data_IF_414260617304
#
_entry.id   IF_414260617304
#
_cell.length_a   1.000
_cell.length_b   1.000
_cell.length_c   1.000
_cell.angle_alpha   90.00
_cell.angle_beta   90.00
_cell.angle_gamma   90.00
#
_symmetry.space_group_name_H-M   'P 1'
#
loop_
_entity.id
_entity.type
_entity.pdbx_description
1 polymer ?
#
# COMPACT_ATOMS: atom_id res chain seq x y z
N UNK A 1 8.70 0.58 1.89
CA UNK A 1 7.91 0.05 2.91
C UNK A 1 6.33 0.03 2.09
N UNK A 2 6.18 -1.02 1.56
CA UNK A 2 4.94 -1.66 0.65
C UNK A 2 4.22 -2.64 1.41
N UNK A 3 5.01 -3.63 1.32
CA UNK A 3 4.43 -5.33 1.83
C UNK A 3 4.57 -5.71 3.46
N UNK A 4 4.35 -4.63 4.42
CA UNK A 4 4.53 -5.19 5.40
C UNK A 4 2.94 -5.08 6.51
N UNK A 5 1.71 -4.86 5.84
CA UNK A 5 0.90 -4.85 6.42
C UNK A 5 0.46 -6.41 6.46
N UNK A 6 0.73 -7.08 5.18
CA UNK A 6 0.59 -8.48 5.26
C UNK A 6 1.25 -9.59 5.93
N UNK A 7 3.26 -9.25 6.31
CA UNK A 7 3.79 -9.93 7.11
C UNK A 7 3.14 -9.74 8.56
N UNK A 8 2.42 -8.54 8.90
CA UNK A 8 2.45 -8.09 10.33
C UNK A 8 0.92 -8.63 10.90
N UNK A 9 0.20 -8.87 9.70
CA UNK A 9 -1.08 -9.39 10.29
C UNK A 9 -1.03 -10.84 10.11
N UNK A 10 -0.07 -11.62 9.30
CA UNK A 10 0.23 -13.35 9.22
C UNK A 10 1.08 -13.54 10.61
N UNK A 11 2.27 -12.41 11.04
CA UNK A 11 2.38 -12.92 12.32
C UNK A 11 1.66 -12.71 13.73
N UNK A 12 0.67 -12.20 13.33
CA UNK A 12 -0.65 -11.68 14.54
C UNK A 12 -1.47 -13.20 14.65
N UNK A 13 -1.18 -13.77 13.14
CA UNK A 13 -2.38 -15.01 13.13
C UNK A 13 -2.12 -16.04 13.36
N UNK A 14 -0.30 -16.14 13.27
CA UNK A 14 0.44 -17.38 13.57
C UNK A 14 0.73 -17.83 12.04
N UNK A 15 0.61 -17.69 10.90
CA UNK A 15 0.68 -17.92 9.66
C UNK A 15 1.58 -18.58 9.45
N UNK A 16 1.73 -19.93 8.50
CA UNK A 16 3.34 -20.17 7.95
C UNK A 16 4.25 -19.23 7.05
N UNK A 17 5.27 -19.51 7.59
CA UNK A 17 6.16 -18.59 6.34
C UNK A 17 5.75 -18.59 5.28
N UNK A 18 5.42 -19.44 4.60
CA UNK A 18 5.27 -19.99 3.04
C UNK A 18 4.42 -18.63 2.72
N UNK A 19 3.06 -18.82 4.11
CA UNK A 19 1.92 -17.43 3.14
C UNK A 19 2.49 -16.10 3.55
N UNK A 20 3.66 -15.96 4.84
CA UNK A 20 4.15 -14.85 5.05
C UNK A 20 5.21 -14.37 3.72
N UNK A 21 6.07 -15.42 2.91
CA UNK A 21 6.80 -15.03 1.72
C UNK A 21 5.67 -14.64 0.68
N UNK A 22 4.80 -15.68 0.47
CA UNK A 22 3.60 -15.33 -0.66
C UNK A 22 3.16 -13.78 -0.63
N UNK A 23 2.77 -13.02 0.99
CA UNK A 23 2.25 -12.12 1.20
C UNK A 23 3.45 -10.84 1.04
N UNK A 24 4.79 -11.06 0.80
CA UNK A 24 5.58 -10.20 0.58
C UNK A 24 5.57 -9.93 -1.06
N UNK A 25 6.14 -10.93 -1.54
CA UNK A 25 5.81 -11.30 -3.12
C UNK A 25 4.91 -10.37 -3.68
N UNK A 26 3.43 -10.67 -3.69
CA UNK A 26 2.23 -9.44 -3.81
C UNK A 26 2.47 -8.40 -4.22
N UNK A 27 2.76 -8.06 -2.41
CA UNK A 27 2.71 -6.48 -2.02
C UNK A 27 4.26 -6.04 -3.32
N UNK A 28 5.49 -6.93 -3.64
CA UNK A 28 5.95 -6.16 -4.58
C UNK A 28 5.44 -6.36 -6.12
N UNK A 29 4.69 -7.44 -5.97
CA UNK A 29 4.07 -6.82 -7.57
C UNK A 29 3.50 -6.26 -7.73
N UNK A 30 2.15 -5.73 -6.55
CA UNK A 30 1.61 -4.71 -6.70
C UNK A 30 2.58 -3.28 -6.71
N UNK A 31 3.45 -3.02 -6.22
CA UNK A 31 4.26 -1.78 -6.43
C UNK A 31 4.75 -1.85 -7.97
N UNK A 32 5.28 -2.86 -8.44
CA UNK A 32 5.41 -2.77 -9.81
C UNK A 32 4.78 -2.39 -10.81
N UNK A 33 3.50 -2.34 -10.42
CA UNK A 33 2.25 -3.02 -11.79
C UNK A 33 1.84 -1.00 -11.39
N UNK A 34 1.64 -0.59 -9.75
CA UNK A 34 1.82 1.26 -9.92
C UNK A 34 3.18 1.90 -10.62
N UNK A 35 3.59 1.30 -10.55
CA UNK A 35 4.68 1.79 -10.76
C UNK A 35 4.93 2.20 -12.28
N UNK A 36 4.70 0.85 -13.17
CA UNK A 36 4.49 1.33 -14.56
C UNK A 36 3.30 1.58 -15.03
N UNK A 37 1.94 1.43 -14.44
CA UNK A 37 1.08 1.81 -15.18
C UNK A 37 0.84 3.54 -14.42
N UNK A 38 1.31 3.69 -13.37
CA UNK A 38 1.40 5.39 -12.94
C UNK A 38 1.52 6.61 -14.05
N UNK A 39 2.61 6.23 -14.84
CA UNK A 39 2.87 7.33 -15.97
C UNK A 39 2.34 7.39 -17.36
N UNK A 40 1.76 6.14 -17.31
CA UNK A 40 0.88 6.15 -18.32
C UNK A 40 -0.55 6.71 -17.96
N UNK A 41 -1.21 6.15 -16.76
CA UNK A 41 -2.56 6.97 -16.63
C UNK A 41 -2.53 8.64 -16.42
N UNK A 42 -1.44 8.83 -15.40
CA UNK A 42 -1.51 10.09 -14.84
C UNK A 42 -2.21 11.41 -15.82
N UNK A 43 -1.98 11.15 -16.78
CA UNK A 43 -2.39 12.14 -18.19
C UNK A 43 -3.83 11.83 -18.13
N UNK A 44 -4.66 10.66 -17.90
CA UNK A 44 -6.40 10.48 -17.78
C UNK A 44 -6.82 10.95 -16.82
N UNK A 45 -5.70 10.46 -15.65
CA UNK A 45 -6.69 10.44 -14.24
C UNK A 45 -6.15 11.94 -13.66
N UNK A 46 -5.98 13.31 -14.21
CA UNK A 46 -5.46 14.15 -13.53
C UNK A 46 -4.53 14.46 -12.75
N UNK A 47 -3.38 13.36 -12.48
CA UNK A 47 -2.05 13.28 -11.25
C UNK A 47 -0.93 14.81 -11.63
N UNK A 48 -1.78 15.73 -11.31
CA UNK A 48 -1.16 16.88 -11.84
C UNK A 48 -1.33 17.88 -10.64
N UNK A 49 -1.73 17.63 -9.48
CA UNK A 49 -1.95 18.41 -8.43
C UNK A 49 -1.23 17.66 -7.20
N UNK A 50 -0.89 18.59 -6.22
CA UNK A 50 -0.82 17.72 -4.72
C UNK A 50 -1.74 17.05 -3.84
N UNK A 51 -3.22 17.97 -4.44
CA UNK A 51 -4.12 16.72 -3.79
C UNK A 51 -4.74 15.92 -4.47
N UNK A 52 -4.18 15.69 -5.79
CA UNK A 52 -4.73 14.92 -6.57
C UNK A 52 -3.44 13.49 -6.08
N UNK A 53 -2.25 13.76 -6.40
CA UNK A 53 -1.53 13.38 -5.34
C UNK A 53 -1.80 12.57 -3.98
N UNK A 54 -2.06 13.05 -3.10
CA UNK A 54 -2.42 12.53 -1.68
C UNK A 54 -3.65 11.48 -1.72
N UNK A 55 -4.65 11.89 -2.92
CA UNK A 55 -5.52 10.93 -3.24
C UNK A 55 -5.12 9.62 -3.65
N UNK A 56 -4.19 9.62 -4.94
CA UNK A 56 -4.06 8.87 -5.09
C UNK A 56 -2.82 7.54 -4.51
N UNK A 57 -1.65 8.24 -3.52
CA UNK A 57 -1.22 8.01 -3.04
C UNK A 57 -2.16 6.87 -1.96
N UNK A 58 -3.15 7.47 -1.28
CA UNK A 58 -4.00 6.46 -0.54
C UNK A 58 -4.65 5.60 -1.13
N UNK A 59 -5.25 5.71 -2.28
CA UNK A 59 -5.60 4.85 -2.94
C UNK A 59 -4.72 3.49 -3.59
N UNK A 60 -3.60 3.65 -4.06
CA UNK A 60 -2.97 2.84 -4.68
C UNK A 60 -2.00 1.80 -3.28
N UNK A 61 -1.48 2.72 -2.07
CA UNK A 61 -1.74 1.96 -0.80
C UNK A 61 -0.19 1.45 -0.90
N UNK A 62 0.71 1.66 -1.67
CA UNK A 62 2.28 1.51 -2.32
C UNK A 62 2.78 2.33 -2.09
N UNK A 63 4.01 2.83 -1.42
CA UNK A 63 4.71 3.43 -1.26
C UNK A 63 5.86 4.00 -1.97
N UNK A 64 6.37 2.77 -2.22
CA UNK A 64 7.84 2.88 -3.45
C UNK A 64 7.12 3.00 -4.50
N UNK A 65 6.09 2.04 -5.17
CA UNK A 65 5.22 1.84 -6.71
C UNK A 65 4.79 3.33 -6.59
N UNK A 66 4.08 4.13 -6.28
CA UNK A 66 3.55 5.09 -6.06
C UNK A 66 4.68 6.83 -6.07
N UNK A 67 5.92 6.51 -5.39
CA UNK A 67 6.43 7.33 -5.19
C UNK A 67 7.48 7.22 -6.41
N UNK A 68 7.36 5.91 -6.57
CA UNK A 68 8.20 5.86 -8.07
C UNK A 68 7.35 6.56 -9.53
N UNK A 69 6.40 6.00 -9.83
CA UNK A 69 5.76 6.37 -10.52
C UNK A 69 4.95 7.79 -10.95
N UNK A 70 5.00 8.38 -9.40
CA UNK A 70 5.01 10.03 -9.38
C UNK A 70 6.04 10.58 -9.86
N UNK A 71 7.35 9.80 -9.63
CA UNK A 71 8.93 10.38 -9.67
C UNK A 71 9.04 10.00 -11.49
N UNK A 72 8.45 9.45 -12.10
CA UNK A 72 8.37 9.24 -14.13
C UNK A 72 6.98 10.24 -14.26
N UNK A 73 6.45 11.06 -13.37
CA UNK A 73 5.03 11.95 -14.18
C UNK A 73 5.54 13.37 -13.77
N UNK A 74 5.89 14.06 -12.26
CA UNK A 74 5.89 15.08 -11.84
C UNK A 74 6.82 14.63 -10.54
N UNK A 75 8.21 14.97 -10.66
CA UNK A 75 8.81 14.69 -9.14
C UNK A 75 8.69 15.34 -7.48
N UNK A 76 8.32 16.60 -8.45
CA UNK A 76 7.06 17.31 -6.95
C UNK A 76 5.95 16.97 -6.37
N UNK A 77 5.45 15.94 -7.01
CA UNK A 77 4.35 15.44 -6.69
C UNK A 77 4.64 14.25 -5.86
N UNK A 78 5.97 13.66 -5.71
CA UNK A 78 6.56 12.61 -4.80
C UNK A 78 6.53 12.64 -3.40
N UNK A 79 6.64 13.59 -2.93
CA UNK A 79 6.12 13.60 -1.42
C UNK A 79 4.56 13.38 -1.10
N UNK A 80 3.87 14.04 -1.53
CA UNK A 80 2.33 13.85 -1.77
C UNK A 80 2.14 12.89 -1.73
N UNK A 81 1.83 12.29 -2.31
CA UNK A 81 1.68 10.61 -2.45
C UNK A 81 2.71 9.35 -2.24
N UNK A 82 3.95 9.58 -1.55
CA UNK A 82 4.77 8.93 -0.93
C UNK A 82 3.89 8.69 0.70
N UNK A 83 3.87 10.11 1.75
CA UNK A 83 3.40 10.62 2.42
C UNK A 83 1.93 9.42 3.26
N UNK A 84 1.03 9.73 1.98
CA UNK A 84 -0.03 9.12 2.09
C UNK A 84 -0.40 7.62 2.10
N UNK A 85 0.53 7.63 0.86
CA UNK A 85 0.38 5.61 1.06
C UNK A 85 1.01 5.31 2.04
N UNK A 86 2.27 5.78 2.35
CA UNK A 86 2.85 5.42 4.40
C UNK A 86 1.65 5.34 5.11
N UNK A 87 1.06 6.18 5.24
CA UNK A 87 -0.33 6.55 6.29
C UNK A 87 -0.97 5.03 6.32
N UNK A 88 -1.25 5.12 4.96
CA UNK A 88 -2.43 3.81 4.19
C UNK A 88 -1.87 2.80 4.66
N UNK A 89 -0.41 2.34 4.74
CA UNK A 89 0.25 1.17 5.40
C UNK A 89 -0.16 1.11 6.42
N UNK A 90 0.92 2.15 7.46
CA UNK A 90 0.96 2.17 8.60
C UNK A 90 -0.49 2.08 9.49
N UNK A 91 -1.67 2.33 9.21
CA UNK A 91 -3.55 2.45 9.52
C UNK A 91 -3.60 0.89 9.37
N UNK A 92 -2.81 0.32 8.08
CA UNK A 92 -3.56 -1.10 7.71
C UNK A 92 -2.79 -2.00 8.43
N UNK A 93 -1.84 -1.60 9.45
CA UNK A 93 -0.63 -2.50 10.01
C UNK A 93 -1.64 -2.64 11.41
N UNK A 94 -2.18 -1.66 11.61
CA UNK A 94 -3.01 -1.44 13.10
C UNK A 94 -4.58 -2.42 12.91
N UNK A 95 -4.69 -2.07 11.77
CA UNK A 95 -6.76 -1.96 11.73
C UNK A 95 -6.45 -3.61 11.08
N UNK A 96 -5.61 -4.29 10.39
CA UNK A 96 -5.84 -5.32 9.56
C UNK A 96 -5.43 -6.70 11.09
N UNK A 97 -4.49 -6.62 12.00
CA UNK A 97 -4.71 -7.40 12.82
C UNK A 97 -5.49 -7.16 14.54
N UNK A 98 -6.04 -6.20 14.08
CA UNK A 98 -7.47 -5.67 15.51
C UNK A 98 -8.33 -6.33 14.57
N UNK A 99 -9.12 -6.15 13.44
CA UNK A 99 -9.91 -6.57 13.58
C UNK A 99 -10.26 -8.09 12.92
N UNK A 100 -8.99 -8.90 12.58
CA UNK A 100 -8.71 -10.01 12.90
C UNK A 100 -9.44 -10.93 14.33
N UNK A 101 -8.45 -9.68 15.17
CA UNK A 101 -8.76 -10.07 16.43
C UNK A 101 -10.17 -10.23 17.01
N UNK A 102 -10.79 -9.23 16.57
CA UNK A 102 -12.02 -8.91 16.98
C UNK A 102 -13.02 -10.02 15.88
N UNK A 103 -12.94 -10.30 15.05
CA UNK A 103 -13.89 -11.01 14.00
C UNK A 103 -13.39 -12.60 15.08
N UNK A 104 -11.96 -13.04 15.20
CA UNK A 104 -12.13 -14.49 15.73
C UNK A 104 -12.67 -14.79 17.18
N UNK A 105 -12.24 -13.28 17.96
CA UNK A 105 -12.89 -13.57 19.53
C UNK A 105 -14.53 -13.76 19.24
N UNK A 106 -15.18 -13.12 18.12
CA UNK A 106 -16.58 -13.22 17.76
C UNK A 106 -17.61 -14.89 17.12
N UNK A 107 -16.64 -15.29 16.36
CA UNK A 107 -16.37 -16.80 15.76
C UNK A 107 -16.20 -17.44 16.60
N UNK A 108 -15.55 -17.75 17.62
CA UNK A 108 -14.98 -18.99 18.51
C UNK A 108 -14.88 -18.37 20.52
N UNK A 109 -15.48 -17.26 20.53
CA UNK A 109 -15.73 -16.52 21.66
C UNK A 109 -17.54 -17.07 21.97
#
# INVERSE_FOLDING_TARGET
>A
MTFIVGPVTGAAVGASSEVIAISIASGVVKSLVVMIVTPIMAPYIGLNTPRAAIIYGGLMGTTSGTAAGLAATDPALVPYGAMTSTFYTGLGCVICPSLLYLLTKLIFG
#
